data_IF_794968191400
#
_entry.id   IF_794968191400
#
_cell.length_a   1.000
_cell.length_b   1.000
_cell.length_c   1.000
_cell.angle_alpha   90.00
_cell.angle_beta   90.00
_cell.angle_gamma   90.00
#
_symmetry.space_group_name_H-M   'P 1'
#
loop_
_entity.id
_entity.type
_entity.pdbx_description
1 polymer ?
#
# COMPACT_ATOMS: atom_id res chain seq x y z
N UNK A 1 24.34 -41.95 1.58
CA UNK A 1 23.58 -41.81 0.64
C UNK A 1 22.92 -40.51 0.68
N UNK A 2 22.91 -40.48 -0.76
CA UNK A 2 22.82 -39.54 -1.38
C UNK A 2 21.18 -38.80 -1.38
N UNK A 3 20.55 -37.58 -1.27
CA UNK A 3 19.48 -37.66 -1.35
C UNK A 3 18.78 -37.31 -2.99
N UNK A 4 17.89 -37.95 -3.07
CA UNK A 4 16.87 -38.26 -4.60
C UNK A 4 17.10 -36.65 -5.11
N UNK A 5 17.11 -36.88 -6.45
CA UNK A 5 17.23 -35.65 -7.26
C UNK A 5 15.41 -35.64 -7.46
N UNK A 6 15.11 -34.71 -7.47
CA UNK A 6 14.37 -34.16 -7.94
C UNK A 6 13.58 -33.62 -9.19
N UNK A 7 13.02 -34.69 -9.54
CA UNK A 7 12.78 -34.95 -10.65
C UNK A 7 12.14 -33.73 -11.50
N UNK A 8 12.70 -32.66 -12.22
CA UNK A 8 12.11 -31.70 -13.09
C UNK A 8 11.18 -32.35 -13.70
N UNK A 9 10.04 -32.75 -13.66
CA UNK A 9 8.54 -33.13 -14.47
C UNK A 9 8.20 -31.55 -15.34
N UNK A 10 7.81 -32.51 -16.38
CA UNK A 10 7.19 -32.42 -17.93
C UNK A 10 7.35 -30.65 -18.37
N UNK A 11 7.09 -30.66 -19.56
CA UNK A 11 7.54 -29.43 -20.79
C UNK A 11 5.95 -28.98 -19.53
N UNK A 12 5.97 -28.16 -18.88
CA UNK A 12 4.74 -27.42 -18.61
C UNK A 12 4.08 -26.77 -19.88
N UNK A 13 2.83 -26.85 -20.47
CA UNK A 13 2.48 -26.45 -21.33
C UNK A 13 2.13 -24.56 -21.17
N UNK A 14 3.00 -24.00 -21.81
CA UNK A 14 3.03 -22.50 -22.07
C UNK A 14 1.46 -21.41 -21.58
N UNK A 15 0.82 -21.91 -22.18
CA UNK A 15 -0.15 -21.57 -21.96
C UNK A 15 -1.17 -21.78 -20.87
N UNK A 16 -0.79 -22.80 -20.16
CA UNK A 16 -1.55 -22.79 -18.92
C UNK A 16 -0.53 -22.28 -17.65
N UNK A 17 0.40 -22.13 -18.34
CA UNK A 17 1.80 -21.14 -17.10
C UNK A 17 0.99 -19.86 -17.47
N UNK A 18 1.32 -19.50 -18.70
CA UNK A 18 0.53 -17.42 -18.62
C UNK A 18 -0.80 -17.76 -18.22
N UNK A 19 -1.64 -18.64 -18.08
CA UNK A 19 -3.24 -18.40 -17.75
C UNK A 19 -3.24 -18.10 -16.07
N UNK A 20 -1.95 -19.13 -15.40
CA UNK A 20 -1.86 -18.49 -14.23
C UNK A 20 -1.28 -17.75 -13.59
N UNK A 21 -0.19 -17.18 -14.51
CA UNK A 21 0.55 -15.58 -14.34
C UNK A 21 -0.69 -14.55 -14.35
N UNK A 22 -1.64 -14.80 -15.29
CA UNK A 22 -2.49 -13.51 -15.40
C UNK A 22 -3.53 -13.53 -14.31
N UNK A 23 -3.71 -14.94 -13.95
CA UNK A 23 -4.63 -15.05 -12.89
C UNK A 23 -4.13 -13.76 -11.46
N UNK A 24 -3.03 -13.84 -11.50
CA UNK A 24 -2.48 -13.31 -9.90
C UNK A 24 -2.02 -11.63 -10.54
N UNK A 25 -1.25 -11.82 -11.72
CA UNK A 25 -0.89 -9.95 -12.25
C UNK A 25 -2.13 -9.20 -12.93
N UNK A 26 -3.14 -9.83 -13.26
CA UNK A 26 -4.05 -9.01 -13.58
C UNK A 26 -4.87 -8.04 -12.40
N UNK A 27 -4.76 -8.80 -11.23
CA UNK A 27 -5.77 -8.26 -9.88
C UNK A 27 -4.34 -7.37 -9.36
N UNK A 28 -3.35 -7.76 -9.32
CA UNK A 28 -1.88 -6.84 -9.12
C UNK A 28 -1.79 -5.70 -9.59
N UNK A 29 -2.29 -5.72 -10.96
CA UNK A 29 -2.43 -4.23 -12.09
C UNK A 29 -3.40 -3.47 -11.78
N UNK A 30 -4.36 -3.95 -11.49
CA UNK A 30 -5.84 -3.24 -11.38
C UNK A 30 -5.32 -2.75 -9.46
N UNK A 31 -4.76 -3.08 -9.08
CA UNK A 31 -4.93 -2.63 -7.65
C UNK A 31 -3.59 -1.65 -7.79
N UNK A 32 -2.63 -1.82 -8.52
CA UNK A 32 -1.90 -0.61 -8.47
C UNK A 32 -2.68 0.33 -9.29
N UNK A 33 -3.28 0.37 -10.11
CA UNK A 33 -4.04 1.27 -11.15
C UNK A 33 -5.11 2.18 -9.75
N UNK A 34 -5.40 1.05 -9.02
CA UNK A 34 -6.61 2.08 -7.75
C UNK A 34 -6.00 2.76 -7.04
N UNK A 35 -4.22 2.12 -6.58
CA UNK A 35 -3.47 3.02 -5.37
C UNK A 35 -3.05 4.39 -6.36
N UNK A 36 -2.46 3.97 -7.23
CA UNK A 36 -2.03 5.82 -8.24
C UNK A 36 -3.57 6.49 -8.40
N UNK A 37 -4.29 6.16 -8.61
CA UNK A 37 -5.19 6.73 -8.97
C UNK A 37 -5.60 7.54 -7.79
N UNK A 38 -5.71 7.53 -6.03
CA UNK A 38 -6.08 7.94 -4.89
C UNK A 38 -5.06 8.94 -5.18
N UNK A 39 -3.53 9.36 -5.83
CA UNK A 39 -2.93 10.53 -5.78
C UNK A 39 -3.45 11.51 -6.95
N UNK A 40 -4.07 10.88 -8.14
CA UNK A 40 -4.26 11.41 -9.55
C UNK A 40 -5.46 11.80 -9.26
N UNK A 41 -6.87 11.81 -8.15
CA UNK A 41 -7.88 11.77 -7.92
C UNK A 41 -7.98 13.24 -6.79
N UNK A 42 -6.71 13.24 -6.04
CA UNK A 42 -6.62 14.54 -4.92
C UNK A 42 -6.30 15.74 -5.58
N UNK A 43 -4.71 15.43 -6.73
CA UNK A 43 -4.19 16.49 -7.37
C UNK A 43 -5.40 17.07 -8.39
N UNK A 44 -6.35 16.05 -9.18
CA UNK A 44 -7.43 16.75 -10.32
C UNK A 44 -8.28 17.70 -9.29
N UNK A 45 -8.92 17.48 -8.54
CA UNK A 45 -9.33 17.91 -7.19
C UNK A 45 -8.82 19.51 -6.52
N UNK A 46 -7.68 19.00 -6.37
CA UNK A 46 -6.55 20.49 -5.70
C UNK A 46 -6.65 21.79 -6.95
N UNK A 47 -6.46 20.88 -7.97
CA UNK A 47 -6.47 21.84 -9.37
C UNK A 47 -7.55 22.94 -9.62
N UNK A 48 -8.57 22.64 -8.97
CA UNK A 48 -9.78 23.57 -8.98
C UNK A 48 -9.52 24.59 -7.54
N UNK A 49 -9.08 24.49 -6.73
CA UNK A 49 -8.48 25.21 -5.87
C UNK A 49 -7.61 26.57 -5.96
N UNK A 50 -6.44 26.75 -6.74
CA UNK A 50 -5.42 27.28 -7.24
C UNK A 50 -4.59 26.82 -7.92
N UNK A 51 -3.52 27.44 -8.49
CA UNK A 51 -2.63 27.27 -8.86
C UNK A 51 -1.12 26.65 -8.15
N UNK A 52 -1.29 27.48 -7.21
CA UNK A 52 -0.36 27.27 -5.84
C UNK A 52 -0.34 26.11 -5.41
N UNK A 53 -1.49 25.92 -5.11
CA UNK A 53 -2.16 24.24 -4.45
C UNK A 53 -1.74 23.46 -5.42
N UNK A 54 -2.07 23.31 -6.72
CA UNK A 54 -1.69 22.39 -7.41
C UNK A 54 -0.39 22.06 -7.40
N UNK A 55 0.24 22.81 -7.52
CA UNK A 55 1.27 22.83 -7.85
C UNK A 55 2.25 22.32 -6.50
N UNK A 56 2.44 22.62 -5.37
CA UNK A 56 2.80 22.60 -4.08
C UNK A 56 2.40 20.88 -3.48
N UNK A 57 0.83 20.61 -3.69
CA UNK A 57 0.56 18.61 -3.77
C UNK A 57 1.22 18.46 -4.83
N UNK A 58 1.01 18.23 -6.26
CA UNK A 58 2.04 17.54 -6.69
C UNK A 58 3.58 17.50 -6.87
N UNK A 59 4.23 18.42 -5.68
CA UNK A 59 5.35 18.49 -5.82
C UNK A 59 5.50 17.17 -4.66
N UNK A 60 4.74 17.54 -3.76
CA UNK A 60 4.71 16.64 -2.68
C UNK A 60 4.35 15.25 -3.03
N UNK A 61 3.50 14.76 -3.60
CA UNK A 61 2.92 13.94 -4.37
C UNK A 61 3.71 13.06 -4.83
N UNK A 62 4.77 13.62 -6.06
CA UNK A 62 5.44 13.44 -7.02
C UNK A 62 6.81 12.78 -6.40
N UNK A 63 7.24 13.89 -5.52
CA UNK A 63 8.81 13.78 -5.14
C UNK A 63 9.11 13.41 -3.62
N UNK A 64 8.28 13.81 -2.78
CA UNK A 64 8.59 13.63 -1.28
C UNK A 64 7.43 12.31 -1.19
N UNK A 65 6.15 11.97 -1.64
CA UNK A 65 5.59 10.56 -0.96
C UNK A 65 6.13 9.75 -2.16
N UNK A 66 6.57 9.96 -3.51
CA UNK A 66 7.07 9.20 -4.76
C UNK A 66 7.86 8.37 -4.03
N UNK A 67 9.27 9.52 -3.64
CA UNK A 67 10.47 8.99 -2.60
C UNK A 67 10.33 7.79 -1.60
N UNK A 68 9.49 8.13 -0.60
CA UNK A 68 9.16 7.12 -0.13
C UNK A 68 8.23 5.93 0.01
N UNK A 69 7.39 6.02 -1.25
CA UNK A 69 7.14 5.35 -1.71
C UNK A 69 7.96 4.25 -2.16
N UNK A 70 8.43 4.40 -3.32
CA UNK A 70 9.72 3.88 -4.16
C UNK A 70 10.14 3.07 -3.05
N UNK A 71 10.60 3.87 -2.26
CA UNK A 71 11.88 3.06 -1.24
C UNK A 71 11.17 1.70 -0.36
N UNK A 72 9.61 2.18 -0.01
CA UNK A 72 9.14 1.20 1.06
C UNK A 72 8.62 0.00 -0.32
N UNK A 73 8.38 0.23 -1.26
CA UNK A 73 7.99 -0.86 -2.07
C UNK A 73 8.91 -1.94 -2.73
N UNK A 74 10.21 -1.13 -3.01
CA UNK A 74 10.83 -1.97 -3.18
C UNK A 74 11.91 -2.53 -1.95
N UNK A 75 11.60 -1.96 -0.89
CA UNK A 75 11.45 -3.38 1.00
C UNK A 75 10.47 -4.22 0.52
N UNK A 76 9.31 -3.85 0.04
CA UNK A 76 8.44 -4.84 -0.28
C UNK A 76 8.72 -6.08 -1.17
N UNK A 77 9.83 -5.72 -2.13
CA UNK A 77 10.21 -6.64 -3.24
C UNK A 77 11.12 -7.92 -2.61
N UNK A 78 11.94 -7.66 -1.59
CA UNK A 78 12.67 -8.63 -0.93
C UNK A 78 11.84 -9.35 -0.33
N UNK A 79 10.72 -8.71 0.34
CA UNK A 79 9.80 -9.77 1.30
C UNK A 79 8.87 -10.35 0.01
N UNK A 80 8.73 -10.03 -1.16
CA UNK A 80 8.02 -11.24 -1.92
C UNK A 80 8.41 -12.43 -2.50
N UNK A 81 9.76 -11.94 -2.22
CA UNK A 81 10.88 -13.20 -2.95
C UNK A 81 10.54 -14.18 -1.86
N UNK A 82 11.45 -13.43 -0.67
CA UNK A 82 11.35 -14.61 0.58
C UNK A 82 9.65 -15.27 1.08
N UNK A 83 8.60 -14.56 0.85
CA UNK A 83 7.74 -15.20 0.61
C UNK A 83 7.14 -16.33 0.05
N UNK A 84 7.49 -15.69 -1.12
CA UNK A 84 7.22 -16.78 -2.57
C UNK A 84 7.79 -17.98 -2.40
N UNK A 85 9.12 -17.86 -1.83
CA UNK A 85 10.22 -18.79 -1.54
C UNK A 85 9.45 -19.99 -0.38
N UNK A 86 9.21 -19.46 0.60
CA UNK A 86 8.69 -20.42 1.75
C UNK A 86 7.02 -20.62 1.58
N UNK A 87 5.87 -20.24 0.41
CA UNK A 87 5.09 -20.63 -0.02
C UNK A 87 5.37 -21.85 -0.48
N UNK A 88 6.66 -21.56 -1.62
CA UNK A 88 7.20 -23.04 -2.30
C UNK A 88 7.53 -23.98 -1.51
N UNK A 89 8.28 -23.37 -0.47
CA UNK A 89 8.80 -24.76 0.43
C UNK A 89 7.97 -25.55 1.50
N UNK A 90 6.16 -24.65 1.39
CA UNK A 90 5.40 -25.23 2.23
C UNK A 90 5.57 -24.74 3.61
N UNK A 91 6.43 -23.84 3.90
CA UNK A 91 6.92 -23.37 5.23
C UNK A 91 5.88 -22.22 5.20
N UNK A 92 4.41 -22.10 5.44
CA UNK A 92 3.38 -20.82 5.53
C UNK A 92 3.78 -20.29 6.73
N UNK A 93 4.08 -20.60 7.74
CA UNK A 93 4.31 -19.85 9.09
C UNK A 93 5.51 -18.77 9.40
N UNK A 94 6.73 -19.00 8.28
CA UNK A 94 7.60 -18.03 8.09
C UNK A 94 7.48 -16.70 7.35
N UNK A 95 6.26 -16.53 6.34
CA UNK A 95 5.05 -15.70 6.15
C UNK A 95 4.96 -14.13 6.73
N UNK A 96 4.03 -15.14 8.16
CA UNK A 96 4.21 -14.22 9.24
C UNK A 96 5.18 -13.49 10.11
N UNK A 97 6.30 -14.45 10.21
CA UNK A 97 8.07 -13.69 10.40
C UNK A 97 8.52 -12.61 9.55
N UNK A 98 8.53 -12.86 8.91
CA UNK A 98 8.77 -12.29 7.41
C UNK A 98 7.82 -10.82 7.41
N UNK A 99 6.86 -10.86 7.33
CA UNK A 99 5.95 -9.90 7.42
C UNK A 99 6.65 -8.87 8.75
N UNK A 100 6.43 -9.35 10.16
CA UNK A 100 6.67 -8.88 11.19
C UNK A 100 8.06 -7.92 10.90
N UNK A 101 9.28 -8.88 10.83
CA UNK A 101 10.40 -8.18 10.53
C UNK A 101 10.41 -7.26 9.10
N UNK A 102 9.81 -6.94 8.81
CA UNK A 102 10.33 -6.38 7.34
C UNK A 102 8.79 -4.73 7.89
N UNK A 103 7.93 -5.19 8.43
CA UNK A 103 7.35 -3.85 9.13
C UNK A 103 8.42 -3.27 10.03
N UNK A 104 9.25 -4.12 10.89
CA UNK A 104 10.59 -3.03 11.70
C UNK A 104 11.19 -2.68 11.01
N UNK A 105 11.59 -2.97 9.93
CA UNK A 105 12.43 -2.16 8.82
C UNK A 105 11.53 -1.00 8.09
N UNK A 106 10.71 -1.30 7.58
CA UNK A 106 9.76 -0.20 6.95
C UNK A 106 9.05 0.89 7.82
N UNK A 107 9.06 0.49 9.15
CA UNK A 107 8.91 1.63 9.94
C UNK A 107 10.35 1.85 10.22
N UNK A 108 11.36 2.02 10.57
CA UNK A 108 12.69 2.20 11.06
C UNK A 108 12.55 3.32 9.60
N UNK A 109 12.81 2.94 8.35
CA UNK A 109 12.83 3.49 7.20
C UNK A 109 12.09 4.81 7.21
N UNK A 110 10.85 4.73 7.35
CA UNK A 110 9.70 5.56 7.86
C UNK A 110 10.30 6.82 8.42
N UNK A 111 10.61 6.23 9.72
CA UNK A 111 11.45 7.20 10.21
C UNK A 111 12.81 8.17 10.22
N UNK A 112 13.29 7.42 9.31
CA UNK A 112 14.59 8.19 8.73
C UNK A 112 14.06 8.90 7.45
N UNK A 113 12.89 8.93 7.03
CA UNK A 113 12.55 9.71 5.97
C UNK A 113 11.36 10.99 6.78
N UNK A 114 11.10 10.98 7.75
CA UNK A 114 10.54 11.89 8.38
C UNK A 114 10.86 13.19 8.22
N UNK A 115 12.33 13.38 8.52
CA UNK A 115 12.98 15.06 8.40
C UNK A 115 12.75 15.66 6.96
N UNK A 116 12.49 14.31 5.89
CA UNK A 116 12.38 15.38 4.51
C UNK A 116 10.99 15.60 4.71
N UNK A 117 9.98 15.34 5.24
CA UNK A 117 8.74 15.70 4.98
C UNK A 117 8.56 17.21 6.28
N UNK A 118 9.48 16.85 7.28
CA UNK A 118 9.10 18.90 8.41
C UNK A 118 10.15 19.43 7.53
N UNK A 119 11.05 18.86 6.65
CA UNK A 119 11.70 19.75 6.32
C UNK A 119 11.56 20.25 4.65
N UNK A 120 10.67 20.45 4.23
CA UNK A 120 10.15 20.54 2.49
C UNK A 120 10.24 21.51 2.26
N UNK A 121 9.51 22.46 2.94
CA UNK A 121 9.27 24.07 2.65
C UNK A 121 10.85 24.64 2.76
N UNK A 122 11.30 24.38 3.68
CA UNK A 122 13.54 24.65 3.73
C UNK A 122 13.92 24.01 2.42
N UNK A 123 13.69 22.73 2.36
CA UNK A 123 14.14 22.19 1.23
C UNK A 123 14.02 22.62 -0.41
N UNK A 124 12.53 22.74 -0.70
CA UNK A 124 11.81 23.27 -1.29
C UNK A 124 12.42 24.69 -1.96
N UNK A 125 12.57 26.14 -0.59
CA UNK A 125 12.98 27.17 -1.31
C UNK A 125 14.82 27.15 -1.79
N UNK A 126 15.82 25.57 -1.21
CA UNK A 126 16.90 25.99 -1.17
C UNK A 126 16.96 25.23 -2.91
N UNK A 127 15.91 24.26 -3.82
CA UNK A 127 15.69 24.74 -4.60
C UNK A 127 14.97 25.40 -5.94
N UNK A 128 15.11 26.73 -5.31
CA UNK A 128 14.69 28.13 -5.89
C UNK A 128 12.98 27.91 -6.00
N UNK A 129 12.32 27.08 -5.13
CA UNK A 129 11.00 27.03 -5.64
C UNK A 129 10.07 28.38 -4.58
N UNK A 130 9.10 28.96 -5.21
CA UNK A 130 8.46 30.18 -4.52
C UNK A 130 8.20 30.07 -3.60
N UNK A 131 8.34 31.15 -2.82
CA UNK A 131 7.97 31.48 -1.04
C UNK A 131 6.66 30.36 -0.80
N UNK A 132 5.56 30.76 -1.50
CA UNK A 132 4.50 30.54 -1.64
C UNK A 132 4.53 28.68 -1.97
N UNK A 133 4.42 28.33 -2.54
CA UNK A 133 4.73 27.07 -2.88
C UNK A 133 5.49 26.09 -2.17
N UNK A 134 6.41 26.47 -1.77
CA UNK A 134 7.24 25.98 -0.17
C UNK A 134 6.58 26.44 0.78
N UNK A 135 5.96 26.94 0.94
CA UNK A 135 5.06 27.14 2.38
C UNK A 135 3.80 26.27 2.24
N UNK A 136 3.43 26.04 1.24
CA UNK A 136 2.36 25.07 0.88
C UNK A 136 2.27 23.60 1.18
N UNK A 137 3.59 23.45 0.19
CA UNK A 137 4.02 22.59 -0.13
C UNK A 137 4.74 21.63 1.61
N UNK A 138 5.30 22.49 2.45
CA UNK A 138 5.82 22.15 3.64
C UNK A 138 4.50 21.86 4.62
N UNK A 139 3.56 22.98 4.87
CA UNK A 139 2.18 22.41 5.03
C UNK A 139 1.49 20.71 5.07
N UNK A 140 1.44 20.63 3.52
CA UNK A 140 0.72 19.86 3.16
C UNK A 140 1.29 18.35 3.62
N UNK A 141 3.21 18.02 3.00
CA UNK A 141 3.99 17.39 3.47
C UNK A 141 3.64 16.69 5.18
N UNK A 142 3.67 17.97 5.95
CA UNK A 142 3.53 17.06 7.54
C UNK A 142 2.06 16.99 7.18
N UNK A 143 1.23 17.31 7.06
CA UNK A 143 -0.22 16.33 7.08
C UNK A 143 0.04 14.93 6.59
N UNK A 144 0.82 14.80 5.44
CA UNK A 144 1.01 13.23 5.26
C UNK A 144 1.97 12.25 5.56
N UNK A 145 2.35 13.01 7.24
CA UNK A 145 3.18 12.11 7.46
C UNK A 145 2.59 10.44 8.68
N UNK A 146 0.85 10.74 8.64
CA UNK A 146 0.58 9.50 9.09
C UNK A 146 -0.14 8.39 7.73
N UNK A 147 0.01 9.28 6.56
CA UNK A 147 0.22 8.20 5.26
C UNK A 147 1.75 7.13 5.21
N UNK A 148 2.46 8.41 5.46
CA UNK A 148 3.78 7.23 5.23
C UNK A 148 3.81 6.16 6.52
N UNK A 149 3.57 6.38 7.56
CA UNK A 149 3.82 5.39 8.73
C UNK A 149 2.90 4.12 8.42
N UNK A 150 0.94 4.41 7.47
CA UNK A 150 0.57 3.85 6.98
C UNK A 150 1.32 2.80 5.82
N UNK A 151 1.70 3.11 5.09
CA UNK A 151 2.67 2.44 3.79
C UNK A 151 3.65 1.34 4.49
N UNK A 152 4.36 2.08 5.54
CA UNK A 152 5.40 1.31 6.37
C UNK A 152 4.58 -0.24 6.49
N UNK A 153 3.21 -0.23 6.87
CA UNK A 153 2.45 -1.19 7.59
C UNK A 153 1.84 -2.04 6.23
N UNK A 154 1.48 -1.26 5.75
CA UNK A 154 0.30 -1.68 3.94
C UNK A 154 1.52 -2.52 3.28
N UNK A 155 2.86 -1.89 2.82
CA UNK A 155 3.57 -2.94 1.74
C UNK A 155 3.90 -4.43 2.06
N UNK A 156 4.13 -4.24 3.65
CA UNK A 156 4.46 -6.11 3.81
C UNK A 156 3.09 -7.15 3.81
N UNK A 157 2.04 -6.02 4.35
CA UNK A 157 0.73 -6.81 4.12
C UNK A 157 0.51 -7.25 2.58
N UNK A 158 0.70 -6.48 2.18
CA UNK A 158 0.13 -6.70 0.42
C UNK A 158 1.05 -7.79 -0.29
N UNK A 159 2.58 -7.49 -0.13
CA UNK A 159 3.38 -8.60 -0.62
C UNK A 159 2.86 -10.22 0.21
N UNK A 160 2.62 -10.26 1.45
CA UNK A 160 2.28 -11.08 2.35
C UNK A 160 0.90 -12.13 1.37
N UNK A 161 -0.30 -11.10 1.06
CA UNK A 161 -1.23 -11.94 0.13
C UNK A 161 -0.68 -12.01 -1.12
N UNK A 162 -0.71 -11.23 -1.85
CA UNK A 162 0.41 -11.45 -2.90
C UNK A 162 1.04 -12.64 -3.06
N UNK A 163 2.47 -13.41 -2.16
CA UNK A 163 2.52 -14.09 -2.73
C UNK A 163 2.13 -15.54 -1.81
N UNK A 164 0.88 -15.58 -1.36
CA UNK A 164 -0.26 -16.37 -1.38
C UNK A 164 -1.41 -16.62 -2.67
N UNK A 165 -1.33 -15.30 -3.71
CA UNK A 165 -2.02 -15.16 -4.52
C UNK A 165 -3.72 -14.98 -4.24
N UNK A 166 -3.67 -14.45 -3.31
CA UNK A 166 -4.79 -13.74 -2.67
C UNK A 166 -5.20 -12.29 -2.87
N UNK A 167 -5.08 -12.32 -4.08
CA UNK A 167 -4.59 -11.02 -4.80
C UNK A 167 -6.27 -10.23 -5.04
N UNK A 168 -7.57 -10.67 -5.54
CA UNK A 168 -8.49 -10.51 -5.76
C UNK A 168 -9.24 -9.48 -4.49
N UNK A 169 -8.56 -9.51 -3.20
CA UNK A 169 -9.16 -9.01 -1.66
C UNK A 169 -8.57 -8.00 -1.97
N UNK A 170 -7.23 -8.01 -1.95
CA UNK A 170 -6.83 -6.03 -2.16
C UNK A 170 -7.11 -5.62 -3.40
N UNK A 171 -7.39 -6.44 -4.58
CA UNK A 171 -8.07 -5.59 -5.44
C UNK A 171 -9.46 -4.88 -5.55
N UNK A 172 -10.32 -5.52 -4.07
CA UNK A 172 -11.57 -5.02 -4.30
C UNK A 172 -11.53 -4.20 -3.12
N UNK A 173 -10.88 -4.09 -2.47
CA UNK A 173 -10.54 -3.02 -1.22
C UNK A 173 -10.45 -2.04 -1.68
N UNK A 174 -8.99 -2.30 -2.43
CA UNK A 174 -8.27 -0.80 -3.34
C UNK A 174 -9.45 -0.17 -4.25
N UNK A 175 -10.23 -0.46 -4.97
CA UNK A 175 -11.01 0.26 -5.73
C UNK A 175 -12.49 0.43 -5.06
N UNK A 176 -12.86 -0.19 -3.95
CA UNK A 176 -13.77 0.40 -3.31
C UNK A 176 -12.84 2.11 -2.22
N UNK A 177 -11.92 1.74 -2.27
CA UNK A 177 -10.84 2.78 -1.44
C UNK A 177 -10.89 4.04 -1.83
N UNK A 178 -10.51 3.93 -3.95
CA UNK A 178 -10.63 5.12 -4.51
C UNK A 178 -12.10 5.52 -4.69
N UNK A 179 -13.34 4.51 -4.91
CA UNK A 179 -14.60 5.32 -4.69
C UNK A 179 -15.09 6.22 -3.73
N UNK A 180 -14.83 5.67 -2.70
CA UNK A 180 -14.52 6.56 -1.04
C UNK A 180 -13.79 7.48 -1.48
N UNK A 181 -12.56 7.86 -1.90
CA UNK A 181 -11.54 8.51 -1.88
C UNK A 181 -12.12 9.73 -2.84
N UNK A 182 -12.76 9.46 -4.19
CA UNK A 182 -13.21 10.50 -4.98
C UNK A 182 -14.62 10.79 -4.73
N UNK A 183 -15.22 10.31 -4.18
CA UNK A 183 -17.02 10.95 -3.05
C UNK A 183 -16.19 11.81 -2.19
N UNK A 184 -15.31 11.37 -1.51
CA UNK A 184 -15.10 12.00 -0.51
C UNK A 184 -14.18 13.31 -0.67
N UNK A 185 -13.06 13.54 -1.97
CA UNK A 185 -12.72 14.51 -2.02
C UNK A 185 -14.19 15.74 -3.00
N UNK A 186 -14.68 14.87 -3.46
CA UNK A 186 -15.86 15.32 -4.36
C UNK A 186 -17.03 16.84 -2.87
N UNK A 187 -17.27 15.72 -2.16
CA UNK A 187 -17.88 16.62 -0.83
C UNK A 187 -17.29 17.56 -0.22
N UNK A 188 -16.02 16.92 0.11
CA UNK A 188 -15.27 17.89 1.25
C UNK A 188 -14.68 19.22 0.13
N UNK A 189 -14.24 19.12 -0.22
CA UNK A 189 -13.36 20.03 -1.74
C UNK A 189 -14.39 20.65 -2.74
N UNK A 190 -15.14 19.78 -3.17
CA UNK A 190 -16.34 20.69 -4.16
C UNK A 190 -17.51 20.93 -3.65
N UNK A 191 -17.89 20.66 -2.62
CA UNK A 191 -19.44 20.82 -1.96
C UNK A 191 -19.20 22.22 -0.68
N UNK A 192 -18.22 21.14 -0.02
CA UNK A 192 -17.99 21.77 1.25
C UNK A 192 -17.12 23.54 1.37
N UNK A 193 -15.89 23.50 0.04
CA UNK A 193 -15.12 24.07 0.22
C UNK A 193 -13.93 24.50 1.08
N UNK A 194 -13.79 23.17 1.88
CA UNK A 194 -12.75 23.08 2.75
C UNK A 194 -11.42 23.31 2.58
N UNK A 195 -11.34 23.58 1.13
CA UNK A 195 -10.08 23.67 0.45
C UNK A 195 -8.92 23.02 0.71
N UNK A 196 -7.48 22.82 0.96
CA UNK A 196 -6.80 22.02 0.27
C UNK A 196 -6.49 21.45 1.82
N UNK A 197 -6.64 21.84 3.34
CA UNK A 197 -6.84 21.12 4.57
C UNK A 197 -7.53 19.72 3.92
N UNK A 198 -9.22 20.13 3.41
CA UNK A 198 -9.93 19.79 3.14
C UNK A 198 -9.55 17.93 2.13
N UNK A 199 -8.79 18.38 1.43
CA UNK A 199 -7.84 17.35 0.48
C UNK A 199 -6.69 16.41 1.33
N UNK A 200 -6.20 16.91 1.97
CA UNK A 200 -5.25 16.30 2.94
C UNK A 200 -5.85 15.61 4.02
N UNK A 201 -6.79 15.95 4.29
CA UNK A 201 -7.68 15.16 5.51
C UNK A 201 -8.32 13.69 4.66
N UNK A 202 -8.58 14.12 3.75
CA UNK A 202 -9.15 12.85 2.62
C UNK A 202 -8.15 11.58 2.36
N UNK A 203 -7.21 12.41 2.17
CA UNK A 203 -6.11 11.33 1.58
C UNK A 203 -5.36 10.51 2.82
N UNK A 204 -5.30 10.64 3.75
CA UNK A 204 -4.87 10.40 4.89
C UNK A 204 -5.70 9.25 5.64
N UNK A 205 -6.85 9.55 5.26
CA UNK A 205 -8.43 8.45 6.37
C UNK A 205 -8.58 7.13 5.36
N UNK A 206 -8.15 6.98 4.38
CA UNK A 206 -8.65 6.24 3.64
C UNK A 206 -8.17 4.55 3.45
N UNK A 207 -6.35 4.78 3.81
CA UNK A 207 -5.41 3.72 3.60
C UNK A 207 -5.89 3.22 5.29
N UNK A 208 -5.61 3.99 5.80
CA UNK A 208 -5.65 2.86 7.46
C UNK A 208 -7.11 2.27 7.28
N UNK A 209 -8.21 2.89 7.10
CA UNK A 209 -9.29 2.28 7.01
C UNK A 209 -9.51 0.86 6.70
N UNK A 210 -8.92 0.92 4.98
CA UNK A 210 -8.83 -0.05 4.54
C UNK A 210 -8.02 -1.20 4.74
N UNK A 211 -6.97 -1.54 5.64
CA UNK A 211 -5.90 -2.24 6.28
C UNK A 211 -6.89 -2.90 7.55
N UNK A 212 -7.76 -2.11 8.00
CA UNK A 212 -8.21 -2.43 9.33
C UNK A 212 -9.44 -3.48 9.17
N UNK A 213 -10.20 -3.31 8.03
CA UNK A 213 -10.76 -4.36 7.51
C UNK A 213 -10.68 -5.78 6.64
N UNK A 214 -9.24 -5.83 6.24
CA UNK A 214 -8.56 -6.75 6.18
C UNK A 214 -8.07 -8.21 7.12
N UNK A 215 -7.93 -7.32 8.06
CA UNK A 215 -6.98 -7.37 9.39
C UNK A 215 -8.20 -8.57 10.34
N UNK A 216 -9.37 -7.63 10.09
CA UNK A 216 -10.49 -8.48 11.03
C UNK A 216 -10.86 -9.04 9.76
N UNK A 217 -11.21 -9.41 8.71
CA UNK A 217 -11.84 -10.34 7.93
C UNK A 217 -11.10 -11.76 8.27
N UNK A 218 -9.74 -11.68 8.58
CA UNK A 218 -8.82 -12.90 8.70
C UNK A 218 -8.84 -13.04 9.97
N UNK A 219 -9.04 -12.99 11.17
CA UNK A 219 -9.26 -12.91 12.40
C UNK A 219 -10.46 -13.92 12.38
N UNK A 220 -11.56 -13.34 12.23
CA UNK A 220 -12.91 -14.17 11.88
C UNK A 220 -12.86 -15.74 11.71
N UNK A 221 -12.29 -15.64 10.35
CA UNK A 221 -12.18 -16.90 9.30
C UNK A 221 -10.89 -18.20 9.88
N UNK A 222 -9.59 -17.19 10.64
CA UNK A 222 -8.98 -18.18 11.38
C UNK A 222 -9.70 -18.91 12.99
N UNK A 223 -10.42 -18.02 13.92
CA UNK A 223 -11.39 -18.34 14.48
C UNK A 223 -12.28 -18.88 14.23
N UNK A 224 -12.85 -18.78 13.35
CA UNK A 224 -13.71 -19.86 12.89
C UNK A 224 -13.43 -21.24 12.40
N UNK A 225 -11.85 -21.34 11.89
CA UNK A 225 -11.26 -22.72 11.58
C UNK A 225 -11.05 -23.36 12.76
N UNK A 226 -10.35 -22.41 13.82
CA UNK A 226 -10.08 -23.33 15.07
C UNK A 226 -11.19 -23.79 15.85
N UNK A 227 -12.27 -23.09 15.87
CA UNK A 227 -13.71 -23.60 16.40
C UNK A 227 -14.14 -25.00 15.79
N UNK A 228 -14.37 -24.96 14.18
CA UNK A 228 -14.37 -26.00 13.44
C UNK A 228 -13.90 -27.12 13.55
N UNK A 229 -12.49 -27.08 14.01
CA UNK A 229 -11.24 -28.23 14.29
C UNK A 229 -11.66 -28.89 15.82
N UNK A 230 -11.96 -28.04 16.65
CA UNK A 230 -12.01 -28.12 18.13
C UNK A 230 -13.48 -28.88 18.26
N UNK A 231 -14.43 -28.41 17.08
CA UNK A 231 -15.65 -29.32 17.66
C UNK A 231 -15.41 -30.44 16.53
N UNK A 232 -14.55 -30.82 15.86
CA UNK A 232 -14.49 -31.87 15.43
C UNK A 232 -13.60 -33.10 15.78
N UNK A 233 -13.01 -32.27 17.16
CA UNK A 233 -12.10 -33.31 17.92
C UNK A 233 -12.42 -33.22 19.11
N UNK A 234 -13.98 -32.55 19.26
CA UNK A 234 -14.65 -33.06 20.50
C UNK A 234 -15.69 -33.89 20.45
N UNK A 235 -16.07 -34.66 19.20
CA UNK A 235 -16.88 -35.67 18.74
C UNK A 235 -16.55 -37.25 18.85
N UNK A 236 -15.44 -37.52 19.75
CA UNK A 236 -14.81 -38.91 19.95
C UNK A 236 -15.36 -39.58 21.49
#
# INVERSE_FOLDING_TARGET
MAPAAVAVAGRKNWSAECKNLWRVAGPVILTEIFQFGLGFVTVAFVGHIGKVELAAVSIVNGVVEGLAFGLLLGMGSALETLCGQAVGAGQTHMLGVYMQRSWIICVATSLLLLPLYIFTAPVLRLLRQSAAISAVSGTYARWCVPQLLAYAVNFPIQKFYQAQSRVWVMTAISGAVLGLHALLNWVVVARLGRGLVGAAMVGERVVVAAQRGAARARHRRVVSRGVDRVLAQGVR
#
